data_IF_535301237075
#
_entry.id   IF_535301237075
#
_cell.length_a   1.000
_cell.length_b   1.000
_cell.length_c   1.000
_cell.angle_alpha   90.00
_cell.angle_beta   90.00
_cell.angle_gamma   90.00
#
_symmetry.space_group_name_H-M   'P 1'
#
loop_
_entity.id
_entity.type
_entity.pdbx_description
1 polymer ?
#
# COMPACT_ATOMS: atom_id res chain seq x y z
N UNK A 1 -36.83 10.85 20.96
CA UNK A 1 -35.56 11.56 20.23
C UNK A 1 -34.92 10.26 20.21
N UNK A 2 -34.44 9.87 19.18
CA UNK A 2 -33.42 9.08 18.93
C UNK A 2 -32.15 9.52 18.58
N UNK A 3 -31.43 8.86 19.14
CA UNK A 3 -30.24 9.51 19.09
C UNK A 3 -29.11 9.34 17.52
N UNK A 4 -28.74 9.72 17.05
CA UNK A 4 -28.23 10.66 15.75
C UNK A 4 -27.41 9.35 15.71
N UNK A 5 -27.32 8.27 14.59
CA UNK A 5 -26.30 7.27 14.37
C UNK A 5 -25.06 8.18 14.06
N UNK A 6 -24.08 8.18 14.68
CA UNK A 6 -22.62 8.44 14.51
C UNK A 6 -22.24 7.65 13.26
N UNK A 7 -22.12 7.72 11.71
CA UNK A 7 -21.43 7.37 11.29
C UNK A 7 -20.08 7.34 11.39
N UNK A 8 -19.37 6.16 12.19
CA UNK A 8 -17.89 6.06 12.44
C UNK A 8 -17.70 5.79 10.70
N UNK A 9 -17.12 6.29 10.72
CA UNK A 9 -16.04 6.40 9.24
C UNK A 9 -14.86 5.27 9.38
N UNK A 10 -14.64 4.29 9.48
CA UNK A 10 -13.74 3.61 9.60
C UNK A 10 -12.63 3.59 8.83
N UNK A 11 -11.86 4.45 9.06
CA UNK A 11 -10.89 5.14 8.18
C UNK A 11 -10.00 4.12 8.02
N UNK A 12 -9.36 3.30 7.32
CA UNK A 12 -8.31 2.51 7.74
C UNK A 12 -7.31 3.27 6.87
N UNK A 13 -5.70 3.48 8.12
CA UNK A 13 -4.90 4.39 8.09
C UNK A 13 -3.75 3.51 8.02
N UNK A 14 -2.46 4.20 7.58
CA UNK A 14 -1.36 2.86 7.55
C UNK A 14 -0.50 3.50 8.66
N UNK A 15 -0.47 2.75 9.77
CA UNK A 15 0.04 2.47 11.09
C UNK A 15 1.30 1.82 11.22
N UNK A 16 1.96 2.56 11.19
CA UNK A 16 3.30 2.47 11.76
C UNK A 16 4.52 1.71 12.61
N UNK A 17 3.66 2.33 14.12
CA UNK A 17 3.67 1.35 15.23
C UNK A 17 3.24 0.44 15.45
N UNK A 18 2.51 -0.41 14.60
CA UNK A 18 1.76 -1.17 15.17
C UNK A 18 2.41 -2.81 14.81
N UNK A 19 3.43 -3.12 14.43
CA UNK A 19 3.99 -4.08 14.31
C UNK A 19 4.52 -5.02 15.33
N UNK A 20 4.22 -6.03 15.39
CA UNK A 20 4.59 -6.86 16.59
C UNK A 20 6.33 -7.15 16.40
N UNK A 21 6.76 -7.24 17.87
CA UNK A 21 8.58 -7.14 18.01
C UNK A 21 9.26 -8.23 16.93
N UNK A 22 8.55 -9.42 16.56
CA UNK A 22 9.40 -10.75 15.81
C UNK A 22 9.13 -9.70 14.33
N UNK A 23 7.66 -9.11 13.83
CA UNK A 23 7.79 -8.51 12.57
C UNK A 23 9.39 -7.35 12.09
N UNK A 24 9.23 -6.26 13.71
CA UNK A 24 10.17 -5.52 13.76
C UNK A 24 11.65 -6.11 13.38
N UNK A 25 11.93 -7.22 14.60
CA UNK A 25 13.46 -8.12 14.33
C UNK A 25 13.16 -8.14 12.30
N UNK A 26 12.43 -8.52 11.74
CA UNK A 26 12.84 -9.36 10.48
C UNK A 26 13.04 -8.17 9.69
N UNK A 27 12.23 -7.17 9.74
CA UNK A 27 11.89 -6.09 8.39
C UNK A 27 12.30 -5.27 8.85
N UNK A 28 13.06 -4.30 10.25
CA UNK A 28 13.44 -2.94 10.57
C UNK A 28 14.59 -2.44 9.61
N UNK A 29 15.73 -3.34 8.94
CA UNK A 29 16.24 -3.16 8.32
C UNK A 29 15.89 -2.65 7.06
N UNK A 30 14.46 -2.65 6.64
CA UNK A 30 13.55 -2.67 5.43
C UNK A 30 12.93 -1.30 5.43
N UNK A 31 12.76 -1.21 6.30
CA UNK A 31 11.91 0.34 6.63
C UNK A 31 12.65 1.41 5.98
N UNK A 32 11.32 2.25 4.88
CA UNK A 32 12.15 3.46 4.34
C UNK A 32 10.67 4.15 4.49
N UNK A 33 10.76 5.51 4.00
CA UNK A 33 9.52 6.38 4.00
C UNK A 33 8.81 6.16 2.84
N UNK A 34 7.26 6.10 2.81
CA UNK A 34 6.81 5.91 1.97
C UNK A 34 7.22 6.70 0.42
N UNK A 35 7.47 8.41 0.92
CA UNK A 35 7.85 9.15 0.05
C UNK A 35 8.82 9.07 -0.72
N UNK A 36 9.83 8.58 -0.27
CA UNK A 36 11.40 8.17 -0.77
C UNK A 36 11.29 6.56 -1.94
N UNK A 37 10.57 5.60 -1.36
CA UNK A 37 10.00 4.75 -1.86
C UNK A 37 9.16 5.26 -2.70
N UNK A 38 7.93 5.82 -3.09
CA UNK A 38 7.29 6.15 -4.33
C UNK A 38 7.89 6.95 -5.47
N UNK A 39 8.78 8.05 -5.01
CA UNK A 39 9.43 8.76 -5.54
C UNK A 39 10.90 7.97 -6.69
N UNK A 40 11.25 6.86 -6.07
CA UNK A 40 12.44 5.93 -6.53
C UNK A 40 11.66 5.19 -7.29
N UNK A 41 10.71 4.61 -7.46
CA UNK A 41 9.57 4.04 -8.27
C UNK A 41 8.73 4.81 -9.31
N UNK A 42 9.40 6.63 -9.42
CA UNK A 42 9.10 7.25 -10.66
C UNK A 42 7.73 8.01 -9.99
N UNK A 43 7.30 7.72 -9.02
CA UNK A 43 5.92 9.00 -8.78
C UNK A 43 6.61 10.08 -9.01
N UNK A 44 5.11 11.10 -9.50
CA UNK A 44 5.59 12.38 -9.33
C UNK A 44 5.98 13.12 -8.65
N UNK A 45 6.74 14.30 -9.12
CA UNK A 45 8.08 14.94 -7.65
C UNK A 45 6.51 15.74 -6.74
N UNK A 46 5.25 16.04 -6.96
CA UNK A 46 4.17 16.19 -6.51
C UNK A 46 3.83 15.33 -5.15
N UNK A 47 4.13 14.50 -4.18
CA UNK A 47 3.53 14.09 -3.70
C UNK A 47 2.58 14.94 -2.62
N UNK A 48 1.53 14.78 -1.47
CA UNK A 48 0.49 15.49 -1.12
C UNK A 48 1.82 15.48 0.46
N UNK A 49 1.56 16.61 1.00
CA UNK A 49 2.50 16.71 2.17
C UNK A 49 1.39 16.11 2.92
N UNK A 50 2.38 15.22 4.07
CA UNK A 50 2.12 14.42 5.41
C UNK A 50 3.23 15.23 6.27
N UNK A 51 2.73 15.34 7.22
CA UNK A 51 3.70 15.97 8.35
C UNK A 51 3.90 15.42 9.15
N UNK A 52 3.75 13.77 8.94
CA UNK A 52 4.07 12.75 9.37
C UNK A 52 4.98 11.55 8.64
N UNK A 53 6.15 11.45 8.85
CA UNK A 53 6.88 10.39 7.71
C UNK A 53 5.82 8.80 7.89
N UNK A 54 5.36 8.39 7.24
CA UNK A 54 4.79 7.61 6.70
C UNK A 54 6.08 6.09 6.24
N UNK A 55 6.22 5.13 7.14
CA UNK A 55 7.40 4.34 7.33
C UNK A 55 6.69 3.27 6.62
N UNK A 56 7.16 2.42 5.78
CA UNK A 56 6.81 1.30 4.95
C UNK A 56 7.57 -0.07 4.90
N UNK A 57 7.63 -1.22 4.26
CA UNK A 57 8.57 -2.13 4.49
C UNK A 57 8.82 -2.31 3.12
N UNK A 58 10.01 -2.01 2.38
CA UNK A 58 10.45 -1.96 0.92
C UNK A 58 10.61 -4.05 0.77
N UNK A 59 9.97 -4.35 0.01
CA UNK A 59 9.79 -5.61 -0.05
C UNK A 59 10.91 -6.07 -1.45
N UNK A 60 11.67 -5.34 -2.27
CA UNK A 60 12.31 -5.35 -3.12
C UNK A 60 13.58 -5.58 -2.85
N UNK A 61 13.89 -4.44 -1.90
CA UNK A 61 14.85 -4.46 -0.65
C UNK A 61 15.34 -5.54 -0.17
N UNK A 62 14.34 -6.08 0.45
CA UNK A 62 14.62 -7.23 1.40
C UNK A 62 14.71 -8.36 0.79
N UNK A 63 13.77 -8.76 -0.79
CA UNK A 63 14.39 -9.53 -1.64
C UNK A 63 15.41 -9.85 -1.96
N UNK A 64 15.93 -8.87 -2.41
CA UNK A 64 17.46 -8.32 -2.92
C UNK A 64 18.62 -8.90 -1.91
N UNK A 65 18.33 -8.73 -0.70
CA UNK A 65 19.52 -8.71 0.30
C UNK A 65 18.71 -10.91 0.52
N UNK A 66 18.20 -10.91 0.10
CA UNK A 66 17.21 -12.64 0.80
C UNK A 66 18.28 -13.60 -0.60
N UNK A 67 17.74 -13.39 -1.82
CA UNK A 67 18.45 -13.95 -2.77
C UNK A 67 19.97 -13.68 -2.76
N UNK A 68 20.46 -12.51 -2.33
CA UNK A 68 22.31 -12.82 -2.03
C UNK A 68 22.63 -13.81 -1.39
N UNK A 69 21.63 -13.84 -0.26
CA UNK A 69 22.27 -14.44 1.09
C UNK A 69 22.16 -15.87 0.81
N UNK A 70 21.36 -16.10 -0.19
CA UNK A 70 20.71 -17.56 -0.34
C UNK A 70 21.44 -17.78 -1.87
N UNK A 71 22.04 -16.95 -2.24
CA UNK A 71 22.89 -17.73 -3.51
C UNK A 71 21.62 -18.15 -4.74
N UNK A 72 20.58 -17.68 -4.84
CA UNK A 72 19.81 -17.62 -5.66
C UNK A 72 18.87 -16.56 -6.56
N UNK A 73 17.93 -16.85 -7.84
CA UNK A 73 17.52 -15.91 -8.68
C UNK A 73 16.65 -15.03 -7.68
N UNK A 74 16.15 -13.98 -8.17
CA UNK A 74 15.52 -12.71 -7.55
C UNK A 74 14.14 -13.37 -8.17
N UNK A 75 13.21 -13.87 -6.84
CA UNK A 75 11.72 -13.48 -7.33
C UNK A 75 11.11 -12.50 -7.41
N UNK A 76 9.86 -12.09 -8.22
CA UNK A 76 9.27 -10.84 -8.38
C UNK A 76 8.39 -10.77 -7.14
N UNK A 77 8.34 -9.33 -6.23
CA UNK A 77 7.66 -9.22 -5.42
C UNK A 77 6.94 -8.17 -5.60
N UNK A 78 5.75 -7.88 -4.47
CA UNK A 78 5.06 -6.51 -4.53
C UNK A 78 5.90 -5.40 -4.00
N UNK A 79 6.23 -4.02 -4.41
CA UNK A 79 7.20 -3.22 -4.34
C UNK A 79 7.33 -2.75 -2.49
N UNK A 80 6.62 -2.73 -1.81
CA UNK A 80 6.10 -2.19 -0.62
C UNK A 80 4.45 -3.11 0.51
N UNK A 81 5.27 -3.01 1.46
CA UNK A 81 4.17 -3.82 2.69
C UNK A 81 3.99 -2.29 3.65
N UNK A 82 2.21 -1.90 3.73
CA UNK A 82 2.07 -1.28 4.56
C UNK A 82 1.38 -1.54 5.68
N UNK A 83 1.60 -1.63 7.06
CA UNK A 83 0.42 -2.07 7.84
C UNK A 83 -0.50 -0.77 7.97
N UNK A 84 -1.99 -1.03 7.87
CA UNK A 84 -3.26 -0.60 8.84
C UNK A 84 -3.23 -0.75 10.11
N UNK A 85 -4.24 0.41 10.78
CA UNK A 85 -4.79 0.41 11.98
C UNK A 85 -5.30 -1.00 12.34
N UNK A 86 -6.46 -1.39 11.81
CA UNK A 86 -7.27 -2.54 11.65
C UNK A 86 -5.93 -3.49 11.98
N UNK A 87 -5.03 -3.78 12.08
CA UNK A 87 -3.62 -4.76 11.99
C UNK A 87 -3.32 -5.51 10.73
N UNK A 88 -4.07 -5.34 9.42
CA UNK A 88 -4.02 -5.36 8.40
C UNK A 88 -2.82 -5.18 7.92
N UNK A 89 -1.95 -6.15 6.82
CA UNK A 89 -0.86 -5.82 6.00
C UNK A 89 -1.74 -5.19 4.22
N UNK A 90 -0.81 -4.40 3.68
CA UNK A 90 -1.84 -3.72 2.47
C UNK A 90 -0.49 -3.70 1.49
N UNK A 91 -0.85 -4.23 0.62
CA UNK A 91 0.08 -5.14 -0.60
C UNK A 91 -0.04 -3.68 -1.54
N UNK A 92 1.11 -3.26 -1.79
CA UNK A 92 0.86 -2.06 -3.08
C UNK A 92 2.17 -2.61 -3.96
N UNK A 93 1.83 -2.12 -5.42
CA UNK A 93 2.69 -2.31 -6.87
C UNK A 93 2.36 -0.83 -7.18
N UNK A 94 4.14 0.05 -7.21
CA UNK A 94 4.04 1.50 -8.05
C UNK A 94 3.79 0.38 -9.36
N UNK A 95 3.37 1.62 -10.28
CA UNK A 95 3.49 1.79 -11.87
C UNK A 95 3.34 2.86 -12.65
N UNK A 96 3.93 3.53 -11.49
CA UNK A 96 4.19 4.86 -12.22
C UNK A 96 4.52 4.92 -13.79
N UNK A 97 5.69 4.03 -13.86
CA UNK A 97 6.08 4.07 -15.51
C UNK A 97 5.24 3.24 -16.51
N UNK A 98 4.78 2.45 -16.19
CA UNK A 98 3.83 1.79 -17.35
C UNK A 98 3.04 2.63 -18.19
N UNK A 99 3.28 1.96 -19.07
CA UNK A 99 2.01 2.62 -19.88
C UNK A 99 0.65 1.99 -20.12
N UNK A 100 -0.73 2.61 -20.73
CA UNK A 100 -1.62 1.82 -20.72
C UNK A 100 -1.81 0.63 -21.25
N UNK A 101 -0.90 0.80 -22.50
CA UNK A 101 -0.99 -0.51 -24.30
C UNK A 101 -0.19 -1.53 -23.30
N UNK A 102 0.66 -1.14 -22.29
CA UNK A 102 1.11 -2.52 -21.62
C UNK A 102 0.22 -4.00 -20.51
N UNK A 103 -0.96 -2.34 -20.34
CA UNK A 103 -1.72 -3.39 -19.30
C UNK A 103 -2.30 -4.89 -20.15
N UNK A 104 -1.76 -5.64 -20.14
CA UNK A 104 -2.38 -7.30 -21.08
C UNK A 104 -2.49 -8.30 -20.28
N UNK A 105 -2.73 -9.28 -20.55
CA UNK A 105 -2.86 -10.64 -19.80
C UNK A 105 -1.50 -11.13 -19.40
N UNK A 106 -0.05 -10.60 -19.89
CA UNK A 106 1.45 -10.96 -19.70
C UNK A 106 1.05 -10.08 -18.09
N UNK A 107 0.90 -8.81 -17.93
CA UNK A 107 0.76 -8.20 -16.79
C UNK A 107 -0.11 -8.66 -16.06
N UNK A 108 -1.39 -8.80 -15.77
CA UNK A 108 -1.99 -9.47 -14.78
C UNK A 108 -1.43 -11.00 -14.46
N UNK A 109 -0.68 -11.97 -15.20
CA UNK A 109 0.21 -13.14 -14.92
C UNK A 109 1.35 -12.35 -13.77
N UNK A 110 2.24 -11.11 -14.51
CA UNK A 110 3.31 -10.89 -13.30
C UNK A 110 2.86 -10.62 -11.80
N UNK A 111 1.39 -9.75 -11.74
CA UNK A 111 0.98 -9.40 -10.47
C UNK A 111 0.40 -10.28 -10.34
N UNK A 112 -0.15 -11.08 -10.78
CA UNK A 112 -0.36 -12.60 -10.05
C UNK A 112 0.85 -13.34 -9.57
N UNK A 113 2.06 -13.27 -10.24
CA UNK A 113 2.91 -14.32 -9.93
C UNK A 113 4.05 -13.43 -8.31
N UNK A 114 3.65 -12.10 -8.81
CA UNK A 114 4.29 -11.14 -7.18
C UNK A 114 3.36 -11.38 -6.08
N UNK A 115 2.24 -11.91 -6.06
CA UNK A 115 1.31 -12.28 -4.86
C UNK A 115 1.74 -13.59 -4.34
N UNK A 116 1.63 -14.48 -5.45
CA UNK A 116 2.48 -15.94 -4.40
C UNK A 116 3.36 -15.85 -4.36
N UNK A 117 4.53 -15.08 -4.57
CA UNK A 117 5.46 -14.91 -4.02
C UNK A 117 5.57 -13.78 -2.41
N UNK A 118 4.91 -12.94 -2.51
CA UNK A 118 4.89 -12.01 -1.72
C UNK A 118 3.94 -12.60 -0.26
N UNK A 119 2.64 -13.06 -0.61
CA UNK A 119 1.60 -13.22 0.37
C UNK A 119 2.11 -14.64 1.51
N UNK A 120 3.00 -15.09 1.37
CA UNK A 120 3.43 -16.50 2.18
C UNK A 120 4.48 -15.52 3.20
N UNK A 121 5.49 -14.47 2.63
CA UNK A 121 6.25 -13.86 3.41
C UNK A 121 5.36 -13.57 5.08
N UNK A 122 3.99 -13.20 4.55
CA UNK A 122 3.76 -12.22 5.27
C UNK A 122 2.51 -12.56 6.56
N UNK A 123 1.81 -13.97 6.01
CA UNK A 123 0.98 -13.97 6.47
C UNK A 123 0.89 -14.89 7.14
N UNK A 124 1.70 -15.40 8.02
CA UNK A 124 2.10 -15.96 9.53
C UNK A 124 2.58 -15.26 10.55
N UNK A 125 2.20 -13.50 9.97
CA UNK A 125 2.73 -12.18 10.87
C UNK A 125 1.33 -11.40 11.13
N UNK A 126 0.51 -11.35 10.12
CA UNK A 126 -0.30 -10.72 10.28
C UNK A 126 -1.56 -11.05 9.41
N UNK A 127 -2.76 -10.65 8.99
CA UNK A 127 -3.60 -10.71 8.08
C UNK A 127 -3.12 -10.19 6.61
N UNK A 128 -3.49 -10.16 5.86
CA UNK A 128 -3.29 -9.46 4.48
C UNK A 128 -4.75 -8.31 4.18
N UNK A 129 -4.77 -7.74 3.83
CA UNK A 129 -5.58 -6.56 3.39
C UNK A 129 -6.59 -7.23 2.05
N UNK A 130 -8.07 -6.87 2.13
CA UNK A 130 -8.43 -7.84 1.07
C UNK A 130 -8.43 -7.42 -0.80
N UNK A 131 -7.49 -6.10 -0.23
CA UNK A 131 -7.43 -5.58 -1.55
C UNK A 131 -5.93 -5.69 -1.76
N UNK A 132 -5.03 -5.40 -2.71
CA UNK A 132 -3.92 -5.32 -3.65
C UNK A 132 -4.54 -3.89 -4.02
N UNK A 133 -3.12 -2.89 -3.86
CA UNK A 133 -2.95 -1.89 -4.24
C UNK A 133 -2.11 -1.61 -5.86
N UNK A 134 -2.74 -1.25 -6.54
CA UNK A 134 -1.92 -0.77 -7.91
C UNK A 134 -1.89 0.54 -8.31
N UNK A 135 -0.66 1.60 -7.43
CA UNK A 135 -0.24 2.61 -7.55
C UNK A 135 -0.37 3.60 -9.30
N UNK A 136 -0.98 4.10 -10.16
CA UNK A 136 -0.57 4.95 -11.58
C UNK A 136 -0.41 5.77 -11.47
N UNK A 137 -0.29 7.02 -12.58
CA UNK A 137 0.03 7.64 -12.86
C UNK A 137 -1.25 9.20 -12.68
N UNK A 138 -1.85 9.96 -12.18
CA UNK A 138 -3.19 10.54 -12.14
C UNK A 138 -3.77 10.63 -13.08
N UNK A 139 -3.05 10.94 -14.32
CA UNK A 139 -3.80 11.43 -15.86
C UNK A 139 -3.84 9.89 -16.21
N UNK A 140 -3.67 8.79 -16.01
CA UNK A 140 -3.75 7.57 -16.75
C UNK A 140 -4.84 6.28 -15.60
N UNK A 141 -4.85 6.78 -14.59
CA UNK A 141 -5.58 5.78 -13.66
C UNK A 141 -7.07 5.31 -13.76
N UNK A 142 -7.63 6.24 -14.75
CA UNK A 142 -9.27 5.82 -15.32
C UNK A 142 -9.05 4.98 -16.30
N UNK A 143 -7.71 5.01 -16.94
CA UNK A 143 -7.50 4.32 -18.36
C UNK A 143 -7.51 3.07 -17.64
N UNK A 144 -6.58 2.80 -16.52
CA UNK A 144 -5.61 1.56 -16.13
C UNK A 144 -6.66 0.97 -15.30
N UNK A 145 -7.40 1.64 -14.36
CA UNK A 145 -8.89 0.78 -14.05
C UNK A 145 -9.48 0.00 -14.45
N UNK A 146 -10.02 0.89 -15.93
CA UNK A 146 -10.87 0.12 -16.74
C UNK A 146 -10.48 -1.09 -17.56
N UNK A 147 -9.20 -0.63 -17.83
CA UNK A 147 -8.83 -2.49 -18.48
C UNK A 147 -8.46 -3.31 -17.66
N UNK A 148 -8.02 -3.40 -16.56
CA UNK A 148 -7.52 -3.78 -15.37
C UNK A 148 -8.71 -4.78 -15.15
N UNK A 149 -9.54 -3.73 -14.76
CA UNK A 149 -11.24 -4.60 -14.72
C UNK A 149 -11.39 -5.60 -15.72
N UNK A 150 -11.27 -4.88 -16.76
CA UNK A 150 -12.23 -5.77 -18.35
C UNK A 150 -10.95 -6.87 -18.09
N UNK A 151 -9.82 -6.92 -18.03
CA UNK A 151 -8.64 -8.11 -18.39
C UNK A 151 -9.34 -9.54 -16.83
N UNK A 152 -9.63 -8.56 -15.47
CA UNK A 152 -9.84 -9.67 -14.54
C UNK A 152 -11.29 -9.87 -14.16
N UNK A 153 -12.11 -9.73 -15.22
CA UNK A 153 -13.54 -10.12 -15.73
C UNK A 153 -14.36 -9.27 -14.47
N UNK A 154 -14.56 -8.32 -14.15
CA UNK A 154 -14.97 -7.60 -13.08
C UNK A 154 -14.54 -7.92 -11.57
N UNK A 155 -13.88 -9.37 -11.48
CA UNK A 155 -13.29 -9.80 -10.08
C UNK A 155 -12.06 -10.03 -9.74
N UNK A 156 -12.06 -8.83 -8.93
CA UNK A 156 -10.40 -8.87 -8.52
C UNK A 156 -10.47 -8.26 -7.13
N UNK A 157 -9.74 -8.48 -6.21
CA UNK A 157 -9.15 -8.09 -5.23
C UNK A 157 -7.91 -7.00 -5.54
N UNK A 158 -7.65 -6.84 -6.68
CA UNK A 158 -7.30 -5.47 -6.88
C UNK A 158 -7.80 -4.03 -7.37
N UNK A 159 -7.13 -3.26 -6.70
CA UNK A 159 -7.71 -1.83 -6.60
C UNK A 159 -6.63 -1.01 -7.16
N UNK A 160 -7.36 -0.02 -8.24
CA UNK A 160 -6.22 0.54 -9.01
C UNK A 160 -6.80 2.14 -8.47
N UNK A 161 -5.72 2.66 -8.09
CA UNK A 161 -5.91 4.22 -8.02
C UNK A 161 -4.15 4.95 -7.84
N UNK A 162 -5.04 6.18 -7.97
CA UNK A 162 -3.21 7.46 -8.19
C UNK A 162 -2.93 7.65 -6.82
N UNK A 163 -2.18 8.50 -6.73
CA UNK A 163 -0.69 8.85 -5.17
C UNK A 163 -2.16 9.49 -4.53
N UNK A 164 -2.92 10.08 -5.03
CA UNK A 164 -3.82 11.30 -4.38
C UNK A 164 -4.71 10.54 -3.49
N UNK A 165 -5.58 10.05 -4.18
CA UNK A 165 -6.51 9.19 -3.88
C UNK A 165 -5.99 7.89 -2.84
N UNK A 166 -4.58 7.14 -3.03
CA UNK A 166 -4.10 6.47 -2.16
C UNK A 166 -3.90 7.31 -0.71
N UNK A 167 -3.08 8.87 -0.93
CA UNK A 167 -2.81 9.37 0.24
C UNK A 167 -4.06 9.57 1.47
N UNK A 168 -5.14 10.27 0.07
CA UNK A 168 -7.00 10.16 1.19
C UNK A 168 -7.05 9.61 2.03
N UNK A 169 -6.97 8.10 0.94
CA UNK A 169 -7.72 6.71 1.73
C UNK A 169 -7.09 6.12 2.85
N UNK A 170 -5.91 6.42 3.27
CA UNK A 170 -5.09 5.81 3.54
C UNK A 170 -3.92 6.11 4.66
N UNK A 171 -4.08 7.38 4.46
CA UNK A 171 -3.19 8.26 5.42
C UNK A 171 -3.66 9.78 5.96
N UNK A 172 -4.54 10.52 4.82
CA UNK A 172 -5.12 11.69 5.28
C UNK A 172 -6.27 11.56 6.53
N UNK A 173 -7.08 10.58 5.84
CA UNK A 173 -8.27 10.09 7.19
C UNK A 173 -7.87 10.23 8.61
N UNK A 174 -6.36 9.65 9.04
CA UNK A 174 -6.03 10.47 10.65
C UNK A 174 -5.68 11.40 10.89
N UNK A 175 -5.91 12.63 10.34
CA UNK A 175 -5.14 14.12 10.39
C UNK A 175 -6.72 14.90 11.20
N UNK A 176 -7.63 14.10 10.12
CA UNK A 176 -9.42 14.76 11.35
C UNK A 176 -10.13 13.68 12.50
N UNK A 177 -9.32 12.85 13.11
CA UNK A 177 -9.90 12.29 14.00
C UNK A 177 -9.33 13.35 15.69
N UNK A 178 -7.26 13.54 15.05
CA UNK A 178 -6.79 14.11 16.05
C UNK A 178 -7.35 15.51 16.55
N UNK A 179 -7.60 16.47 15.83
CA UNK A 179 -7.81 17.73 16.19
C UNK A 179 -9.19 17.83 16.43
N UNK A 180 -10.15 16.68 16.64
CA UNK A 180 -11.35 17.22 16.75
C UNK A 180 -11.70 16.89 18.56
N UNK A 181 -10.51 16.21 19.47
CA UNK A 181 -9.95 15.86 20.92
C UNK A 181 -9.71 16.96 21.73
N UNK A 182 -8.65 18.15 21.63
CA UNK A 182 -8.26 19.19 21.44
C UNK A 182 -9.08 20.25 22.08
N UNK A 183 -10.27 20.41 21.64
CA UNK A 183 -10.99 21.50 21.45
C UNK A 183 -12.09 21.17 22.58
N UNK A 184 -12.29 20.33 23.26
CA UNK A 184 -13.41 19.87 24.61
C UNK A 184 -12.95 20.36 25.74
N UNK A 185 -11.59 20.47 26.28
CA UNK A 185 -10.94 20.58 27.48
C UNK A 185 -10.85 22.57 27.78
N UNK A 186 -11.28 22.83 27.23
CA UNK A 186 -11.38 24.65 27.52
C UNK A 186 -12.68 25.19 27.97
N UNK A 187 -13.57 24.56 28.90
CA UNK A 187 -14.20 25.63 29.47
C UNK A 187 -14.30 24.77 31.13
#
# INVERSE_FOLDING_TARGET
>A
MEPANKLQCKCLSIDSYCFSEEFVKLFSAFYVSLDELLIREGAPKKIPDCKRAILVVDIDRWEIEQARRQHRCLNSTMDFVALLSNKRMLLVDAKFRVETNELNSSFIQDIKAKLVYTKPLFYIHLPIHDKIILLFQTKKVEQCRNRIRRLMNNKSDIEVMDIVDFYVKYIICLLYTSDAADELDGV
#
